data_IF_538481024327
#
_entry.id   IF_538481024327
#
_cell.length_a   1.000
_cell.length_b   1.000
_cell.length_c   1.000
_cell.angle_alpha   90.00
_cell.angle_beta   90.00
_cell.angle_gamma   90.00
#
_symmetry.space_group_name_H-M   'P 1'
#
loop_
_entity.id
_entity.type
_entity.pdbx_description
1 polymer ?
#
# COMPACT_ATOMS: atom_id res chain seq x y z
N UNK A 1 5.96 1.21 -51.23
CA UNK A 1 7.22 1.66 -50.91
C UNK A 1 7.57 2.92 -49.27
N UNK A 2 7.43 1.71 -48.12
CA UNK A 2 7.49 2.26 -47.18
C UNK A 2 6.84 1.46 -45.86
N UNK A 3 7.65 0.36 -46.10
CA UNK A 3 7.41 -0.70 -45.21
C UNK A 3 8.46 -1.51 -44.58
N UNK A 4 9.84 -1.48 -45.52
CA UNK A 4 11.64 -2.22 -45.82
C UNK A 4 12.02 -1.15 -44.58
N UNK A 5 12.01 -0.28 -44.23
CA UNK A 5 13.00 0.71 -42.78
C UNK A 5 12.84 0.56 -41.66
N UNK A 6 11.92 -0.59 -40.78
CA UNK A 6 11.56 -0.83 -39.66
C UNK A 6 12.32 -2.31 -39.44
N UNK A 7 13.23 -2.72 -40.89
CA UNK A 7 13.52 -4.19 -39.83
C UNK A 7 15.15 -3.94 -39.29
N UNK A 8 15.87 -2.95 -40.05
CA UNK A 8 17.07 -2.42 -40.13
C UNK A 8 17.88 -2.28 -38.70
N UNK A 9 16.68 -1.62 -37.84
CA UNK A 9 17.08 -1.05 -36.39
C UNK A 9 16.87 -2.18 -35.42
N UNK A 10 16.97 -3.23 -35.35
CA UNK A 10 16.69 -4.38 -34.75
C UNK A 10 18.03 -5.08 -34.71
N UNK A 11 19.07 -5.04 -35.58
CA UNK A 11 20.21 -5.52 -35.97
C UNK A 11 21.50 -5.38 -35.04
N UNK A 12 21.02 -4.15 -34.24
CA UNK A 12 22.50 -2.96 -34.11
C UNK A 12 22.79 -3.66 -32.64
N UNK A 13 21.42 -3.85 -31.92
CA UNK A 13 21.48 -3.86 -30.28
C UNK A 13 21.78 -5.35 -29.90
N UNK A 14 22.17 -6.29 -30.62
CA UNK A 14 22.24 -7.50 -30.15
C UNK A 14 23.93 -7.92 -30.10
N UNK A 15 24.83 -6.84 -29.97
CA UNK A 15 26.69 -7.16 -30.21
C UNK A 15 26.84 -6.91 -28.72
N UNK A 16 26.50 -6.28 -27.69
CA UNK A 16 26.89 -6.32 -26.38
C UNK A 16 26.25 -7.26 -25.45
N UNK A 17 26.85 -8.35 -25.52
CA UNK A 17 26.71 -9.57 -24.94
C UNK A 17 27.18 -10.52 -24.92
N UNK A 18 28.92 -10.58 -24.75
CA UNK A 18 30.18 -11.91 -25.12
C UNK A 18 31.24 -11.15 -24.47
N UNK A 19 31.83 -11.98 -22.88
CA UNK A 19 32.93 -10.92 -22.95
C UNK A 19 33.14 -12.11 -21.76
N UNK A 20 33.54 -13.65 -21.62
CA UNK A 20 34.22 -14.11 -20.38
C UNK A 20 35.61 -13.85 -20.69
N UNK A 21 36.21 -13.74 -19.12
CA UNK A 21 37.38 -14.09 -18.56
C UNK A 21 37.73 -14.98 -17.75
N UNK A 22 38.48 -15.85 -17.42
CA UNK A 22 38.43 -17.35 -16.55
C UNK A 22 39.63 -16.91 -15.63
N UNK A 23 39.27 -18.14 -14.66
CA UNK A 23 39.65 -17.79 -13.34
C UNK A 23 41.16 -17.50 -13.19
N UNK A 24 41.64 -16.68 -11.71
CA UNK A 24 42.96 -17.45 -11.01
C UNK A 24 42.36 -17.61 -9.54
N UNK A 25 42.73 -18.49 -9.08
CA UNK A 25 42.72 -19.29 -7.53
C UNK A 25 43.44 -18.67 -6.73
N UNK A 26 43.67 -19.16 -5.50
CA UNK A 26 44.85 -19.58 -4.19
C UNK A 26 44.47 -18.16 -3.30
N UNK A 27 44.44 -18.06 -2.45
CA UNK A 27 45.02 -18.31 -1.09
C UNK A 27 43.65 -18.26 0.23
N UNK A 28 43.49 -19.53 0.94
CA UNK A 28 43.48 -19.65 2.20
C UNK A 28 42.95 -18.78 3.87
N UNK A 29 42.74 -19.59 4.62
CA UNK A 29 41.55 -18.37 5.88
C UNK A 29 42.36 -18.69 7.31
N UNK A 30 41.05 -17.92 7.65
CA UNK A 30 41.27 -18.05 9.69
C UNK A 30 41.84 -17.10 10.18
N UNK A 31 41.52 -16.26 11.25
CA UNK A 31 40.47 -16.74 12.38
C UNK A 31 39.87 -15.93 13.30
N UNK A 32 38.34 -16.74 13.91
CA UNK A 32 37.95 -15.93 15.06
C UNK A 32 38.79 -15.48 16.30
N UNK A 33 38.39 -14.47 16.52
CA UNK A 33 38.80 -13.81 18.11
C UNK A 33 37.28 -13.03 18.88
N UNK A 34 36.69 -14.32 20.10
CA UNK A 34 35.97 -13.64 20.44
C UNK A 34 36.71 -13.24 22.01
N UNK A 35 36.26 -12.22 22.34
CA UNK A 35 36.43 -11.26 23.51
C UNK A 35 35.64 -10.84 24.48
N UNK A 36 34.98 -12.25 25.76
CA UNK A 36 34.36 -11.63 26.43
C UNK A 36 35.08 -11.39 28.22
N UNK A 37 35.12 -10.75 28.90
CA UNK A 37 35.56 -10.62 29.99
C UNK A 37 34.77 -9.16 30.31
N UNK A 38 34.06 -9.75 31.92
CA UNK A 38 33.21 -9.53 32.63
C UNK A 38 33.98 -8.37 33.58
N UNK A 39 32.88 -7.11 34.39
CA UNK A 39 32.80 -6.37 35.89
C UNK A 39 34.17 -6.51 36.47
N UNK A 40 34.60 -5.29 36.57
CA UNK A 40 34.07 -5.23 38.63
C UNK A 40 33.95 -3.70 38.88
N UNK A 41 33.75 -2.64 39.17
CA UNK A 41 32.92 -2.29 41.06
C UNK A 41 34.03 -1.46 41.24
N UNK A 42 33.78 -0.12 41.68
CA UNK A 42 33.37 0.15 42.97
C UNK A 42 33.53 2.11 42.90
N UNK A 43 32.53 2.32 43.86
CA UNK A 43 32.45 3.60 45.01
C UNK A 43 32.17 4.97 44.36
N UNK A 44 31.59 5.79 44.95
CA UNK A 44 30.45 5.90 45.72
C UNK A 44 30.08 7.78 45.85
N UNK A 45 28.96 7.51 45.63
CA UNK A 45 28.35 7.94 47.13
C UNK A 45 27.78 9.60 46.65
N UNK A 46 26.58 10.04 46.78
CA UNK A 46 25.97 11.35 47.49
C UNK A 46 25.73 12.17 45.96
N UNK A 47 24.45 13.28 45.68
CA UNK A 47 23.63 13.47 46.75
C UNK A 47 22.69 14.13 45.80
N UNK A 48 21.48 14.42 45.80
CA UNK A 48 20.28 15.42 45.61
C UNK A 48 19.63 15.79 44.24
N UNK A 49 18.56 14.88 44.06
CA UNK A 49 17.14 15.95 43.78
C UNK A 49 17.58 17.25 43.31
N UNK A 50 17.30 18.22 42.19
CA UNK A 50 16.39 19.13 41.92
C UNK A 50 16.10 18.89 39.90
N UNK A 51 14.34 18.76 40.26
CA UNK A 51 13.77 19.43 39.10
C UNK A 51 13.45 20.83 38.89
N UNK A 52 13.96 21.56 38.21
CA UNK A 52 13.40 22.70 37.78
C UNK A 52 13.66 23.18 36.45
N UNK A 53 12.79 23.54 35.68
CA UNK A 53 12.20 24.07 34.58
C UNK A 53 13.52 24.75 34.13
N UNK A 54 13.49 24.71 32.79
CA UNK A 54 14.44 25.34 31.39
C UNK A 54 13.65 27.05 31.06
N UNK A 55 13.81 27.62 32.23
CA UNK A 55 13.13 29.53 31.76
C UNK A 55 14.20 30.08 32.52
N UNK A 56 15.70 30.30 32.54
CA UNK A 56 16.68 31.58 33.42
C UNK A 56 17.90 31.22 32.67
N UNK A 57 17.45 31.27 30.93
CA UNK A 57 19.39 31.04 30.07
C UNK A 57 18.88 32.11 29.64
N UNK A 58 17.82 32.77 29.38
CA UNK A 58 18.02 34.07 27.91
C UNK A 58 18.29 35.45 28.99
N UNK A 59 18.59 36.21 29.85
CA UNK A 59 18.77 36.94 30.12
C UNK A 59 20.25 37.57 31.15
N UNK A 60 20.75 36.61 30.93
CA UNK A 60 22.64 36.79 31.30
C UNK A 60 23.94 37.06 30.16
N UNK A 61 23.30 36.77 28.91
CA UNK A 61 24.20 36.57 27.68
C UNK A 61 24.33 38.42 26.91
N UNK A 62 22.92 39.25 27.48
CA UNK A 62 22.64 40.15 27.01
C UNK A 62 23.01 41.43 27.69
N UNK A 63 24.47 41.71 28.40
CA UNK A 63 24.96 42.53 28.79
C UNK A 63 26.43 42.70 29.21
N UNK A 64 27.33 41.76 27.93
CA UNK A 64 28.77 41.38 27.80
C UNK A 64 28.89 41.36 26.45
N UNK A 65 28.25 41.87 25.65
CA UNK A 65 29.32 42.19 24.53
C UNK A 65 28.63 43.11 23.73
N UNK A 66 29.27 44.40 24.54
CA UNK A 66 29.44 45.78 23.26
C UNK A 66 30.01 45.37 22.14
N UNK A 67 30.21 46.06 20.85
CA UNK A 67 30.94 45.48 19.84
C UNK A 67 30.74 44.29 18.98
N UNK A 68 29.65 44.31 18.06
CA UNK A 68 29.86 43.99 16.22
C UNK A 68 28.40 43.71 16.16
N UNK A 69 28.42 44.90 15.14
CA UNK A 69 26.90 44.90 14.23
C UNK A 69 27.70 43.84 13.20
N UNK A 70 26.54 42.73 13.90
CA UNK A 70 25.80 41.33 12.61
C UNK A 70 24.17 41.46 12.57
N UNK A 71 23.57 42.11 11.53
CA UNK A 71 22.21 42.13 11.07
C UNK A 71 21.64 40.67 11.26
N UNK A 72 21.98 39.58 12.19
CA UNK A 72 20.93 38.61 11.84
C UNK A 72 19.25 39.24 12.21
N UNK A 73 18.80 39.80 11.72
CA UNK A 73 17.76 40.13 11.82
C UNK A 73 16.63 39.44 12.26
N UNK A 74 15.47 39.56 13.02
CA UNK A 74 14.84 38.32 13.36
C UNK A 74 14.12 38.31 12.06
N UNK A 75 13.96 38.17 11.20
CA UNK A 75 13.36 38.03 9.85
C UNK A 75 13.94 36.66 9.39
N UNK A 76 15.30 35.77 9.88
CA UNK A 76 15.64 34.95 9.23
C UNK A 76 15.50 33.54 10.07
N UNK A 77 14.73 33.82 11.23
CA UNK A 77 13.96 32.52 12.44
C UNK A 77 12.70 32.89 11.81
N UNK A 78 11.97 33.70 11.41
CA UNK A 78 10.64 33.52 10.54
C UNK A 78 10.39 33.57 9.70
N UNK A 79 11.72 33.50 8.48
CA UNK A 79 12.05 32.54 7.28
C UNK A 79 12.27 31.22 7.23
N UNK A 80 12.55 30.55 8.08
CA UNK A 80 13.08 29.41 8.22
C UNK A 80 12.00 28.45 8.89
N UNK A 81 10.73 29.47 10.05
CA UNK A 81 9.56 29.16 10.40
C UNK A 81 8.55 28.90 8.80
N UNK A 82 8.79 29.75 8.45
CA UNK A 82 7.87 29.99 6.68
C UNK A 82 7.81 28.96 5.64
N UNK A 83 9.09 28.25 5.86
CA UNK A 83 10.02 27.44 4.60
C UNK A 83 9.45 25.63 5.21
N UNK A 84 9.09 25.71 6.89
CA UNK A 84 8.54 24.80 7.11
C UNK A 84 6.87 24.77 7.30
N UNK A 85 6.48 25.77 7.18
CA UNK A 85 4.64 25.64 7.12
C UNK A 85 4.26 25.75 5.40
N UNK A 86 5.64 25.86 4.68
CA UNK A 86 5.13 26.66 3.12
C UNK A 86 5.50 24.78 2.37
N UNK A 87 5.58 23.87 2.84
CA UNK A 87 4.94 22.18 3.08
C UNK A 87 3.68 21.89 3.71
N UNK A 88 2.79 22.49 2.39
CA UNK A 88 1.42 22.61 2.07
C UNK A 88 1.55 21.38 1.46
N UNK A 89 1.08 20.38 2.54
CA UNK A 89 0.12 18.86 2.52
C UNK A 89 -0.59 18.76 0.95
N UNK A 90 -0.04 18.82 -0.18
CA UNK A 90 -0.88 18.62 -1.15
C UNK A 90 -1.83 17.11 -0.60
N UNK A 91 -3.46 17.60 -0.43
CA UNK A 91 -4.09 16.50 0.08
C UNK A 91 -4.65 15.71 -0.96
N UNK A 92 -3.42 15.25 -2.15
CA UNK A 92 -3.87 14.25 -3.44
C UNK A 92 -3.80 12.61 -3.13
N UNK A 93 -4.53 12.35 -3.12
CA UNK A 93 -4.60 10.81 -2.99
C UNK A 93 -3.72 10.21 -4.58
N UNK A 94 -2.67 9.80 -4.43
CA UNK A 94 -2.03 9.07 -5.35
C UNK A 94 -2.39 7.30 -5.85
N UNK A 95 -1.81 6.84 -6.77
CA UNK A 95 -2.42 5.42 -6.81
C UNK A 95 -0.45 5.04 -6.83
N UNK A 96 -0.33 3.82 -6.37
CA UNK A 96 0.88 3.15 -6.27
C UNK A 96 1.03 2.79 -7.59
N UNK A 97 2.34 2.88 -8.14
CA UNK A 97 2.98 1.98 -9.34
C UNK A 97 2.88 0.76 -9.13
N UNK A 98 2.87 -0.73 -8.01
CA UNK A 98 3.07 -1.67 -8.26
C UNK A 98 1.45 -2.16 -8.01
N UNK A 99 0.73 -1.62 -6.75
CA UNK A 99 -0.79 -1.98 -6.56
C UNK A 99 -1.50 -1.12 -6.94
N UNK A 100 -1.48 -0.33 -7.46
CA UNK A 100 -2.29 0.82 -7.92
C UNK A 100 -3.57 1.01 -6.43
N UNK A 101 -3.60 0.76 -5.42
CA UNK A 101 -3.92 1.13 -4.33
C UNK A 101 -3.64 2.56 -3.82
N UNK A 102 -5.05 3.31 -3.39
CA UNK A 102 -4.65 4.76 -3.13
C UNK A 102 -3.27 4.96 -1.76
N UNK A 103 -2.42 6.11 -2.03
CA UNK A 103 -1.62 6.66 -1.58
C UNK A 103 -2.47 7.50 -0.02
N UNK A 104 -2.15 7.54 0.73
CA UNK A 104 -2.62 9.05 1.97
C UNK A 104 -1.38 9.71 1.92
N UNK A 105 -1.64 10.99 2.35
CA UNK A 105 -0.46 11.79 2.75
C UNK A 105 0.36 10.65 3.69
N UNK A 106 1.98 11.14 4.03
CA UNK A 106 2.62 10.65 4.97
C UNK A 106 2.64 8.69 4.84
N UNK A 107 2.15 8.23 4.15
CA UNK A 107 2.27 6.97 3.96
C UNK A 107 2.99 6.29 2.60
N UNK A 108 3.84 5.11 2.84
CA UNK A 108 4.76 4.73 1.91
C UNK A 108 5.70 5.30 1.31
N UNK A 109 6.45 4.85 0.53
CA UNK A 109 7.93 5.33 -0.12
C UNK A 109 7.96 5.88 -1.59
N UNK A 110 8.74 6.97 -1.81
CA UNK A 110 8.68 7.61 -3.02
C UNK A 110 10.58 7.07 -3.51
N UNK A 111 10.71 6.44 -4.81
CA UNK A 111 11.36 5.83 -5.31
C UNK A 111 11.76 6.83 -6.61
N UNK A 112 12.59 7.99 -6.79
CA UNK A 112 13.25 8.74 -8.05
C UNK A 112 14.29 7.89 -8.70
N UNK A 113 13.81 7.85 -9.88
CA UNK A 113 14.97 7.34 -10.79
C UNK A 113 15.50 8.38 -11.71
N UNK A 114 16.57 8.16 -12.07
CA UNK A 114 17.59 8.92 -12.75
C UNK A 114 16.83 10.06 -13.83
N UNK A 115 16.45 9.33 -14.57
CA UNK A 115 14.93 9.82 -15.63
C UNK A 115 13.88 10.55 -15.17
N UNK A 116 14.46 11.37 -14.10
CA UNK A 116 13.54 11.91 -12.95
C UNK A 116 12.08 10.93 -12.98
N UNK A 117 11.96 10.24 -13.40
CA UNK A 117 10.50 9.13 -13.00
C UNK A 117 10.17 9.29 -11.87
N UNK A 118 9.18 9.07 -11.76
CA UNK A 118 9.02 9.21 -10.16
C UNK A 118 7.93 7.86 -10.05
N UNK A 119 8.08 6.86 -8.86
CA UNK A 119 7.74 5.46 -8.42
C UNK A 119 7.19 6.10 -7.13
N UNK A 120 5.71 5.86 -6.67
CA UNK A 120 5.42 6.02 -5.63
C UNK A 120 4.71 4.51 -5.40
N UNK A 121 5.05 3.99 -3.67
CA UNK A 121 4.93 2.91 -3.46
C UNK A 121 3.90 2.63 -2.48
N UNK A 122 2.98 2.15 -2.03
CA UNK A 122 1.69 2.05 -0.71
C UNK A 122 2.16 1.47 0.22
N UNK A 123 3.30 0.65 0.21
CA UNK A 123 4.05 -0.15 1.40
C UNK A 123 5.26 -0.94 1.09
N UNK A 124 5.68 -0.94 2.08
CA UNK A 124 7.05 -2.29 1.55
C UNK A 124 7.01 -3.37 1.04
N UNK A 125 5.75 -4.22 1.20
CA UNK A 125 5.50 -5.14 0.13
C UNK A 125 5.92 -4.60 -1.63
N UNK A 126 5.30 -3.53 -1.69
CA UNK A 126 5.07 -2.80 -3.17
C UNK A 126 6.93 -2.70 -3.44
N UNK A 127 7.41 -2.11 -2.67
CA UNK A 127 9.26 -1.72 -2.96
C UNK A 127 9.74 -2.81 -2.59
N UNK A 128 9.54 -3.83 -2.31
CA UNK A 128 10.42 -5.02 -2.64
C UNK A 128 10.53 -5.93 -3.54
N UNK A 129 9.07 -5.76 -3.76
CA UNK A 129 8.79 -6.41 -5.09
C UNK A 129 9.72 -5.62 -6.53
N UNK A 130 9.44 -4.42 -6.44
CA UNK A 130 9.86 -3.64 -7.49
C UNK A 130 11.40 -4.20 -7.45
N UNK A 131 11.75 -3.76 -6.25
CA UNK A 131 13.41 -4.27 -6.20
C UNK A 131 13.90 -5.24 -7.08
N UNK A 132 13.15 -6.60 -6.82
CA UNK A 132 13.07 -7.82 -7.14
C UNK A 132 13.03 -8.03 -8.37
N UNK A 133 12.41 -6.55 -9.42
CA UNK A 133 12.00 -5.88 -10.40
C UNK A 133 10.89 -6.97 -11.56
N UNK A 134 9.58 -7.52 -10.17
CA UNK A 134 8.89 -8.45 -10.57
C UNK A 134 7.86 -7.78 -11.09
N UNK A 135 7.12 -8.55 -12.50
CA UNK A 135 6.57 -7.50 -13.00
C UNK A 135 4.87 -7.57 -12.64
N UNK A 136 4.50 -6.40 -12.26
CA UNK A 136 2.83 -6.24 -11.77
C UNK A 136 1.87 -6.57 -12.40
N UNK A 137 1.83 -7.07 -14.14
CA UNK A 137 1.04 -8.02 -14.83
C UNK A 137 1.00 -9.27 -14.51
N UNK A 138 2.15 -9.87 -14.03
CA UNK A 138 2.16 -11.38 -13.58
C UNK A 138 1.91 -11.48 -11.81
N UNK A 139 1.53 -10.55 -11.30
CA UNK A 139 1.57 -11.32 -10.08
C UNK A 139 -0.06 -10.84 -9.82
N UNK A 140 -0.90 -11.92 -9.04
CA UNK A 140 -2.14 -12.28 -9.75
C UNK A 140 -2.92 -11.07 -8.44
N UNK A 141 -2.41 -10.60 -7.29
CA UNK A 141 -3.07 -10.30 -6.19
C UNK A 141 -3.00 -8.57 -6.61
N UNK A 142 -2.52 -7.98 -7.50
CA UNK A 142 -2.52 -6.78 -8.16
C UNK A 142 -3.45 -6.16 -8.86
N UNK A 143 -4.41 -5.15 -9.13
CA UNK A 143 -5.27 -4.45 -9.89
C UNK A 143 -4.95 -4.68 -11.73
N UNK A 144 -3.39 -4.26 -11.72
CA UNK A 144 -3.13 -4.48 -13.14
C UNK A 144 -3.17 -6.09 -13.75
N UNK A 145 -2.95 -6.84 -13.20
CA UNK A 145 -3.12 -8.52 -13.24
C UNK A 145 -4.23 -8.42 -13.56
N UNK A 146 -5.19 -7.82 -12.47
CA UNK A 146 -6.77 -8.39 -12.79
C UNK A 146 -7.70 -7.86 -13.63
N UNK A 147 -7.35 -6.46 -14.14
CA UNK A 147 -7.55 -5.98 -15.89
C UNK A 147 -7.12 -6.53 -16.86
N UNK A 148 -6.34 -7.05 -16.87
CA UNK A 148 -5.63 -7.76 -18.14
C UNK A 148 -6.21 -9.08 -18.28
N UNK A 149 -6.23 -9.66 -17.37
CA UNK A 149 -7.12 -11.15 -16.77
C UNK A 149 -8.77 -11.00 -17.24
N UNK A 150 -9.32 -10.20 -17.43
CA UNK A 150 -10.63 -9.73 -17.48
C UNK A 150 -11.58 -9.75 -16.22
N UNK A 151 -10.79 -9.97 -14.83
CA UNK A 151 -11.55 -9.83 -13.42
C UNK A 151 -12.63 -8.90 -13.04
N UNK A 152 -11.43 -7.73 -13.58
CA UNK A 152 -12.40 -6.14 -13.27
C UNK A 152 -12.42 -5.89 -14.66
N UNK A 153 -13.78 -4.69 -14.78
CA UNK A 153 -13.82 -3.98 -15.99
C UNK A 153 -13.06 -2.85 -16.73
N UNK A 154 -12.66 -2.92 -17.43
CA UNK A 154 -11.72 -2.61 -18.06
C UNK A 154 -12.16 -1.23 -18.92
N UNK A 155 -13.14 -1.27 -19.93
CA UNK A 155 -13.67 -0.84 -20.78
C UNK A 155 -15.21 0.00 -20.26
N UNK A 156 -15.19 0.90 -19.01
CA UNK A 156 -16.34 1.92 -18.93
C UNK A 156 -16.13 3.15 -19.20
N UNK A 157 -17.30 3.52 -19.38
CA UNK A 157 -17.50 4.98 -19.75
C UNK A 157 -17.08 6.20 -18.31
N UNK A 158 -17.28 5.32 -17.33
CA UNK A 158 -17.43 5.85 -15.77
C UNK A 158 -16.00 5.90 -15.98
N UNK A 159 -14.73 5.19 -16.18
CA UNK A 159 -13.87 5.63 -15.73
C UNK A 159 -12.97 7.03 -16.51
N UNK A 160 -13.94 7.24 -17.50
CA UNK A 160 -13.20 8.91 -18.11
C UNK A 160 -13.21 10.17 -17.22
N UNK A 161 -14.26 10.13 -16.17
CA UNK A 161 -14.09 11.48 -15.65
C UNK A 161 -12.79 11.36 -14.61
N UNK A 162 -12.34 10.47 -14.00
CA UNK A 162 -11.61 10.44 -13.44
C UNK A 162 -9.87 10.91 -14.25
N UNK A 163 -10.19 11.58 -15.35
CA UNK A 163 -9.05 12.05 -16.23
C UNK A 163 -8.36 13.36 -15.36
N UNK A 164 -7.19 13.10 -15.84
CA UNK A 164 -6.17 14.45 -15.00
C UNK A 164 -6.76 15.73 -16.23
N UNK A 165 -6.74 16.95 -15.05
CA UNK A 165 -7.03 18.25 -15.98
C UNK A 165 -5.70 19.21 -15.53
N UNK A 166 -5.07 19.51 -17.20
CA UNK A 166 -3.83 19.65 -17.17
C UNK A 166 -4.40 21.64 -17.13
N UNK A 167 -5.17 21.68 -17.44
CA UNK A 167 -5.70 23.33 -17.35
C UNK A 167 -7.09 23.34 -16.35
N UNK A 168 -6.58 24.61 -15.30
CA UNK A 168 -7.50 24.42 -14.53
C UNK A 168 -8.46 25.63 -15.22
N UNK A 169 -9.74 25.33 -14.46
CA UNK A 169 -10.90 26.28 -14.84
C UNK A 169 -10.68 27.22 -13.41
N UNK A 170 -11.40 29.00 -14.06
CA UNK A 170 -12.23 29.23 -12.75
C UNK A 170 -12.99 28.92 -11.60
N UNK A 171 -13.06 29.14 -10.54
CA UNK A 171 -13.96 28.91 -9.84
C UNK A 171 -15.51 29.45 -10.11
N UNK A 172 -15.76 28.28 -10.25
CA UNK A 172 -17.72 28.86 -10.40
C UNK A 172 -18.35 27.81 -8.87
N UNK A 173 -19.05 28.27 -8.80
CA UNK A 173 -20.00 27.73 -7.16
C UNK A 173 -21.14 27.13 -7.69
N UNK A 174 -21.73 27.10 -8.62
CA UNK A 174 -22.91 26.29 -9.38
C UNK A 174 -21.86 24.82 -9.80
N UNK A 175 -21.09 24.96 -10.68
CA UNK A 175 -20.44 23.98 -11.44
C UNK A 175 -20.22 23.29 -10.25
N UNK A 176 -19.30 23.66 -8.78
CA UNK A 176 -18.68 22.99 -7.95
C UNK A 176 -19.77 21.99 -7.08
N UNK A 177 -20.93 22.65 -6.86
CA UNK A 177 -22.22 21.80 -6.37
C UNK A 177 -22.58 20.62 -7.43
N UNK A 178 -22.78 20.69 -8.60
CA UNK A 178 -23.22 20.01 -9.43
C UNK A 178 -22.05 19.27 -9.58
N UNK A 179 -21.00 19.00 -10.19
CA UNK A 179 -19.60 18.22 -9.64
C UNK A 179 -19.66 17.53 -8.59
N UNK A 180 -20.22 17.42 -7.18
CA UNK A 180 -20.66 17.08 -6.01
C UNK A 180 -21.62 16.35 -5.87
N UNK A 181 -22.92 16.56 -7.18
CA UNK A 181 -24.01 15.81 -7.10
C UNK A 181 -23.78 15.02 -8.05
N UNK A 182 -22.74 15.31 -9.24
CA UNK A 182 -22.50 14.20 -9.83
C UNK A 182 -21.58 12.92 -9.50
N UNK A 183 -20.90 13.11 -8.75
CA UNK A 183 -19.66 12.05 -8.31
C UNK A 183 -20.27 11.38 -7.56
N UNK A 184 -21.22 11.26 -6.57
CA UNK A 184 -21.70 10.64 -5.77
C UNK A 184 -22.68 9.71 -6.71
N UNK A 185 -23.24 9.71 -7.64
CA UNK A 185 -24.28 9.31 -8.99
C UNK A 185 -23.10 8.50 -9.50
N UNK A 186 -22.27 8.84 -10.31
CA UNK A 186 -20.84 8.37 -10.75
C UNK A 186 -20.88 7.00 -9.67
N UNK A 187 -20.05 7.53 -8.68
CA UNK A 187 -20.19 6.14 -7.75
C UNK A 187 -20.77 4.93 -7.37
N UNK A 188 -22.17 5.14 -7.49
CA UNK A 188 -23.29 4.31 -7.10
C UNK A 188 -23.15 3.72 -8.71
N UNK A 189 -23.33 4.20 -9.58
CA UNK A 189 -23.92 3.70 -10.97
C UNK A 189 -22.12 2.91 -11.32
N UNK A 190 -21.01 3.04 -10.98
CA UNK A 190 -20.05 1.83 -11.10
C UNK A 190 -19.68 0.94 -9.59
N UNK A 191 -20.43 1.05 -8.42
CA UNK A 191 -20.89 0.19 -7.92
C UNK A 191 -21.34 -1.30 -8.43
N UNK A 192 -22.59 -0.65 -9.01
CA UNK A 192 -23.90 -1.51 -9.47
C UNK A 192 -23.26 -2.24 -10.94
N UNK A 193 -22.77 -1.77 -11.66
CA UNK A 193 -21.98 -1.75 -12.82
C UNK A 193 -20.89 -3.49 -12.33
N UNK A 194 -19.87 -2.75 -11.81
CA UNK A 194 -19.01 -3.80 -11.40
C UNK A 194 -20.07 -5.14 -10.67
N UNK A 195 -20.71 -4.67 -9.66
CA UNK A 195 -21.60 -5.99 -8.53
C UNK A 195 -21.63 -6.93 -9.94
N UNK A 196 -22.15 -5.96 -11.00
CA UNK A 196 -22.93 -7.09 -12.18
C UNK A 196 -22.10 -7.73 -12.58
N UNK A 197 -20.89 -6.82 -12.87
CA UNK A 197 -19.47 -8.05 -13.68
C UNK A 197 -19.40 -9.10 -12.85
N UNK A 198 -19.18 -8.85 -11.58
CA UNK A 198 -18.62 -10.01 -10.62
C UNK A 198 -19.86 -11.03 -10.55
N UNK A 199 -20.87 -11.15 -10.72
CA UNK A 199 -22.06 -11.67 -10.10
C UNK A 199 -22.29 -12.68 -11.97
N UNK A 200 -22.25 -11.65 -12.81
CA UNK A 200 -22.09 -12.53 -14.57
C UNK A 200 -21.21 -13.58 -14.64
N UNK A 201 -19.30 -13.21 -13.98
CA UNK A 201 -18.36 -14.20 -13.55
C UNK A 201 -18.66 -15.55 -13.07
N UNK A 202 -19.94 -15.08 -11.90
CA UNK A 202 -19.93 -16.45 -10.70
C UNK A 202 -20.73 -17.51 -11.21
N UNK A 203 -21.67 -16.48 -12.64
CA UNK A 203 -22.87 -17.58 -13.07
C UNK A 203 -22.38 -18.89 -13.09
N UNK A 204 -22.80 -19.67 -13.06
CA UNK A 204 -22.70 -21.37 -12.85
C UNK A 204 -21.63 -21.87 -12.44
N UNK A 205 -20.76 -21.53 -11.31
CA UNK A 205 -20.07 -22.09 -9.67
C UNK A 205 -20.68 -22.67 -9.07
N UNK A 206 -21.93 -22.09 -9.37
CA UNK A 206 -22.70 -23.04 -7.86
C UNK A 206 -23.56 -24.56 -8.07
N UNK A 207 -23.56 -24.31 -9.59
CA UNK A 207 -24.01 -25.63 -10.71
C UNK A 207 -22.94 -26.82 -10.86
N UNK A 208 -21.78 -26.13 -10.66
CA UNK A 208 -20.40 -26.66 -10.94
C UNK A 208 -20.41 -27.57 -9.35
N UNK A 209 -20.47 -26.72 -8.69
CA UNK A 209 -19.96 -26.98 -6.87
C UNK A 209 -20.80 -28.09 -6.75
N UNK A 210 -22.41 -28.06 -7.37
CA UNK A 210 -23.08 -29.12 -6.77
C UNK A 210 -23.06 -29.99 -7.36
N UNK A 211 -22.79 -30.21 -8.85
CA UNK A 211 -22.44 -31.89 -9.78
C UNK A 211 -20.51 -32.16 -8.77
N UNK A 212 -20.22 -31.52 -8.58
CA UNK A 212 -18.76 -31.95 -7.74
C UNK A 212 -19.38 -32.42 -6.65
N UNK A 213 -20.13 -32.15 -5.43
CA UNK A 213 -20.51 -32.35 -4.22
C UNK A 213 -20.89 -33.71 -4.44
N UNK A 214 -21.85 -33.44 -5.27
CA UNK A 214 -22.74 -35.14 -5.57
C UNK A 214 -21.83 -35.83 -5.88
N UNK A 215 -20.88 -35.91 -6.89
CA UNK A 215 -19.53 -36.61 -7.18
C UNK A 215 -18.85 -37.45 -5.84
N UNK A 216 -18.61 -36.31 -5.30
CA UNK A 216 -17.74 -36.79 -4.02
C UNK A 216 -18.76 -37.58 -2.99
N UNK A 217 -20.01 -37.19 -2.61
CA UNK A 217 -21.24 -37.81 -2.07
C UNK A 217 -21.23 -39.36 -2.68
N UNK A 218 -21.43 -39.56 -4.21
CA UNK A 218 -21.38 -40.36 -4.52
C UNK A 218 -20.24 -41.83 -4.67
N UNK A 219 -19.14 -40.61 -4.09
CA UNK A 219 -17.46 -41.91 -3.98
C UNK A 219 -17.49 -42.18 -2.49
N UNK A 220 -17.50 -41.33 -1.51
CA UNK A 220 -18.18 -41.58 -0.36
C UNK A 220 -18.36 -41.93 0.28
N UNK A 221 -19.74 -42.45 -0.09
CA UNK A 221 -20.62 -43.17 0.56
C UNK A 221 -20.55 -43.79 1.56
N UNK A 222 -19.24 -44.67 1.59
CA UNK A 222 -18.53 -45.11 2.61
C UNK A 222 -18.35 -44.38 3.93
N UNK A 223 -17.90 -43.34 4.18
CA UNK A 223 -17.36 -42.29 5.21
C UNK A 223 -18.61 -41.85 5.26
N UNK A 224 -20.31 -41.56 5.00
CA UNK A 224 -21.28 -41.01 5.53
C UNK A 224 -22.07 -41.96 6.56
N UNK A 225 -22.14 -42.03 8.20
CA UNK A 225 -23.08 -42.47 8.42
C UNK A 225 -24.67 -42.27 8.15
N UNK A 226 -25.49 -43.02 7.78
CA UNK A 226 -26.87 -42.91 7.57
C UNK A 226 -27.40 -42.03 8.64
N UNK A 227 -28.19 -40.87 8.52
CA UNK A 227 -29.08 -39.80 9.33
C UNK A 227 -29.51 -40.18 10.50
N UNK A 228 -30.33 -41.57 9.92
CA UNK A 228 -31.09 -42.01 11.02
C UNK A 228 -30.11 -43.05 12.26
N UNK A 229 -28.97 -43.61 11.56
CA UNK A 229 -28.44 -43.85 12.73
C UNK A 229 -27.41 -43.06 13.63
N UNK A 230 -27.38 -41.34 13.17
CA UNK A 230 -26.60 -40.90 14.37
C UNK A 230 -27.93 -40.57 15.20
N UNK A 231 -29.35 -40.80 15.15
CA UNK A 231 -30.37 -40.24 16.24
C UNK A 231 -30.79 -41.43 16.94
N UNK A 232 -30.07 -42.35 16.63
CA UNK A 232 -30.25 -43.30 17.73
C UNK A 232 -29.08 -44.05 18.88
N UNK A 233 -27.85 -42.93 18.48
CA UNK A 233 -27.04 -42.91 18.98
C UNK A 233 -26.91 -41.89 19.94
N UNK A 234 -27.52 -42.10 21.61
CA UNK A 234 -27.58 -40.89 22.71
C UNK A 234 -25.99 -40.33 22.96
N UNK A 235 -25.08 -40.65 22.86
CA UNK A 235 -23.78 -40.28 23.31
C UNK A 235 -23.37 -39.63 22.06
N UNK A 236 -23.82 -38.97 20.32
CA UNK A 236 -23.09 -38.24 19.47
C UNK A 236 -24.21 -37.88 19.48
N UNK A 237 -25.20 -37.08 20.42
CA UNK A 237 -25.95 -35.86 19.63
C UNK A 237 -25.86 -35.24 21.08
N UNK A 238 -25.18 -34.25 20.11
CA UNK A 238 -24.46 -32.99 21.60
C UNK A 238 -26.12 -32.35 22.11
N UNK A 239 -26.40 -31.98 23.26
CA UNK A 239 -27.38 -31.47 23.76
C UNK A 239 -27.89 -30.07 23.24
N UNK A 240 -29.09 -30.01 22.40
CA UNK A 240 -29.53 -28.99 21.62
C UNK A 240 -29.55 -27.52 22.47
N UNK A 241 -28.49 -27.30 22.95
CA UNK A 241 -28.23 -25.81 23.66
C UNK A 241 -28.97 -24.93 22.84
N UNK A 242 -30.07 -24.40 22.95
CA UNK A 242 -30.96 -23.20 22.51
C UNK A 242 -30.35 -21.88 22.57
N UNK A 243 -29.11 -21.74 21.99
CA UNK A 243 -28.87 -20.83 22.14
C UNK A 243 -29.82 -19.46 21.49
N UNK A 244 -30.27 -18.14 22.09
CA UNK A 244 -30.76 -17.43 21.67
C UNK A 244 -30.28 -16.44 20.69
N UNK A 245 -30.67 -16.90 19.86
CA UNK A 245 -29.96 -16.12 18.30
C UNK A 245 -30.49 -14.57 18.56
N UNK A 246 -29.93 -13.93 19.25
CA UNK A 246 -30.11 -12.48 19.35
C UNK A 246 -29.87 -11.81 17.33
N UNK A 247 -31.00 -11.48 17.05
CA UNK A 247 -30.96 -10.84 15.47
C UNK A 247 -29.68 -10.12 15.50
N UNK A 248 -28.86 -9.82 14.73
CA UNK A 248 -27.86 -8.92 14.56
C UNK A 248 -28.25 -8.02 14.07
N UNK A 249 -28.57 -6.61 14.42
CA UNK A 249 -28.96 -5.55 13.83
C UNK A 249 -28.39 -5.45 12.91
N UNK A 250 -29.35 -5.19 11.38
CA UNK A 250 -28.98 -4.73 10.25
C UNK A 250 -27.97 -3.62 10.10
N UNK A 251 -26.66 -3.54 9.43
CA UNK A 251 -25.30 -2.39 9.00
C UNK A 251 -26.23 -1.59 8.66
N UNK A 252 -27.06 -0.96 8.52
CA UNK A 252 -27.63 0.04 8.22
C UNK A 252 -26.74 1.55 8.96
N UNK A 253 -27.00 1.70 10.60
CA UNK A 253 -26.50 2.79 11.26
C UNK A 253 -25.20 2.93 11.09
N UNK A 254 -24.26 2.55 10.46
CA UNK A 254 -22.59 2.63 10.62
C UNK A 254 -22.55 3.65 9.72
N UNK A 255 -23.32 5.03 9.35
CA UNK A 255 -22.85 5.87 8.17
C UNK A 255 -23.31 6.85 8.71
N UNK A 256 -23.51 7.60 10.30
CA UNK A 256 -23.60 8.77 10.52
C UNK A 256 -23.17 8.30 11.97
N UNK A 257 -22.43 8.82 11.69
CA UNK A 257 -21.36 9.44 12.86
C UNK A 257 -20.06 10.42 12.34
#
# INVERSE_FOLDING_TARGET
>A
MCFDQILERKKVRSQYSRGEVQAASHLTPLPALSFSVSSVHLRSSLLLKVSVAPARIFLTVALLCGRADIPLSRAALLEKFRVCYLLKKRMRLEKCWFCSSPIYPGHGIQFVRNDATIFRFCRSKCHKNFKMKRNPRKVKWTKAYRRLHGKDMTKDSTFEFERWRHRPHKYDRNVTEDTLKAIKKIDKIRMDRESRHIARRHQGKKAKEFREAKKELDQSISLVKAPSVLKEDPSLTLPKLKVKVVPSQSEQDRMEE
#
